data_IF_881022253149
#
_entry.id   IF_881022253149
#
_cell.length_a   1.000
_cell.length_b   1.000
_cell.length_c   1.000
_cell.angle_alpha   90.00
_cell.angle_beta   90.00
_cell.angle_gamma   90.00
#
_symmetry.space_group_name_H-M   'P 1'
#
loop_
_entity.id
_entity.type
_entity.pdbx_description
1 polymer ?
#
# COMPACT_ATOMS: atom_id res chain seq x y z
N UNK A 1 -9.88 -5.88 44.09
CA UNK A 1 -9.28 -4.81 43.30
C UNK A 1 -8.16 -5.35 42.48
N UNK A 2 -7.91 -4.70 41.14
CA UNK A 2 -6.97 -5.81 40.41
C UNK A 2 -6.55 -3.99 39.64
N UNK A 3 -4.75 -3.77 39.75
CA UNK A 3 -4.74 -2.44 39.19
C UNK A 3 -3.25 -3.30 38.13
N UNK A 4 -2.83 -2.59 37.18
CA UNK A 4 -1.50 -2.99 36.22
C UNK A 4 -0.86 -2.00 36.48
N UNK A 5 0.33 -2.34 37.45
CA UNK A 5 1.65 -1.32 37.93
C UNK A 5 2.58 -0.88 36.72
N UNK A 6 2.35 -1.96 36.01
CA UNK A 6 3.27 -2.03 34.71
C UNK A 6 2.91 -2.73 33.65
N UNK A 7 2.96 -1.93 31.90
CA UNK A 7 3.43 -2.59 30.75
C UNK A 7 4.09 -2.07 30.03
N UNK A 8 4.89 -3.06 29.54
CA UNK A 8 6.14 -2.71 28.38
C UNK A 8 5.64 -3.24 26.51
N UNK A 9 5.75 -2.33 25.81
CA UNK A 9 5.28 -3.07 24.81
C UNK A 9 6.68 -4.38 24.50
N UNK A 10 6.37 -5.17 23.64
CA UNK A 10 6.42 -6.54 23.12
C UNK A 10 7.57 -5.97 21.92
N UNK A 11 8.87 -6.64 22.01
CA UNK A 11 9.69 -6.43 20.40
C UNK A 11 8.81 -6.44 18.88
N UNK A 12 9.50 -5.63 18.24
CA UNK A 12 8.90 -5.40 16.71
C UNK A 12 8.78 -6.29 15.92
N UNK A 13 8.74 -6.11 14.98
CA UNK A 13 9.08 -7.16 13.52
C UNK A 13 10.97 -6.98 13.44
N UNK A 14 11.01 -5.71 13.54
CA UNK A 14 12.65 -5.27 13.17
C UNK A 14 13.47 -5.82 14.69
N UNK A 15 12.85 -5.93 15.65
CA UNK A 15 14.07 -6.25 16.85
C UNK A 15 13.71 -7.73 16.54
N UNK A 16 13.03 -8.39 15.67
CA UNK A 16 12.67 -10.13 15.73
C UNK A 16 14.03 -10.74 14.61
N UNK A 17 13.76 -9.29 13.68
CA UNK A 17 15.07 -9.81 12.54
C UNK A 17 15.95 -9.40 12.92
N UNK A 18 16.29 -8.37 13.71
CA UNK A 18 17.84 -8.29 14.72
C UNK A 18 18.31 -9.41 15.04
N UNK A 19 17.29 -9.91 15.66
CA UNK A 19 17.80 -11.33 16.82
C UNK A 19 18.30 -12.57 16.09
N UNK A 20 17.35 -12.52 14.88
CA UNK A 20 18.14 -13.61 13.80
C UNK A 20 19.11 -13.43 12.87
N UNK A 21 20.09 -12.29 13.38
CA UNK A 21 21.07 -11.96 12.42
C UNK A 21 20.74 -10.79 11.19
N UNK A 22 19.68 -10.45 11.26
CA UNK A 22 19.36 -10.03 10.00
C UNK A 22 19.32 -7.90 10.06
N UNK A 23 19.39 -7.59 8.86
CA UNK A 23 19.89 -5.74 9.38
C UNK A 23 18.28 -4.94 8.53
N UNK A 24 17.40 -4.95 9.64
CA UNK A 24 16.13 -4.74 8.99
C UNK A 24 16.16 -3.36 8.14
N UNK A 25 16.98 -2.33 8.64
CA UNK A 25 17.06 -1.37 7.90
C UNK A 25 17.73 -1.44 6.36
N UNK A 26 18.94 -2.14 6.36
CA UNK A 26 18.58 -2.30 4.76
C UNK A 26 17.66 -3.34 4.02
N UNK A 27 17.06 -4.88 4.92
CA UNK A 27 16.12 -4.93 4.26
C UNK A 27 14.66 -3.88 3.96
N UNK A 28 14.32 -3.03 4.43
CA UNK A 28 13.63 -1.84 4.34
C UNK A 28 13.99 -1.62 3.51
N UNK A 29 15.22 -0.94 3.07
CA UNK A 29 15.86 0.15 1.93
C UNK A 29 15.53 -1.28 0.37
N UNK A 30 16.54 -2.01 0.61
CA UNK A 30 15.76 -2.58 -0.75
C UNK A 30 14.85 -2.85 -0.73
N UNK A 31 13.62 -3.52 -0.06
CA UNK A 31 12.34 -3.71 -0.38
C UNK A 31 11.60 -2.39 -0.54
N UNK A 32 11.57 -1.65 -0.29
CA UNK A 32 11.10 0.01 -0.93
C UNK A 32 11.77 0.41 -2.20
N UNK A 33 12.85 0.14 -2.31
CA UNK A 33 13.07 0.18 -3.68
C UNK A 33 12.55 -0.52 -4.84
N UNK A 34 11.87 -1.94 -4.56
CA UNK A 34 11.32 -2.46 -5.28
C UNK A 34 9.57 -2.41 -5.52
N UNK A 35 9.21 -1.75 -3.96
CA UNK A 35 7.90 -0.95 -4.33
C UNK A 35 8.00 0.22 -5.36
N UNK A 36 8.72 0.67 -5.27
CA UNK A 36 9.15 1.89 -6.35
C UNK A 36 9.26 1.35 -7.62
N UNK A 37 9.58 0.18 -8.09
CA UNK A 37 10.05 -0.19 -9.37
C UNK A 37 8.43 -0.32 -9.52
N UNK A 38 7.63 -1.27 -8.90
CA UNK A 38 6.25 -1.73 -8.81
C UNK A 38 5.02 -0.92 -8.96
N UNK A 39 5.45 0.79 -7.99
CA UNK A 39 4.67 2.18 -8.62
C UNK A 39 4.34 2.32 -10.14
N UNK A 40 5.69 2.19 -10.87
CA UNK A 40 5.62 2.43 -12.38
C UNK A 40 4.89 1.71 -13.32
N UNK A 41 4.17 0.65 -12.66
CA UNK A 41 3.82 -0.54 -13.23
C UNK A 41 2.10 0.31 -13.20
N UNK A 42 1.66 1.07 -12.29
CA UNK A 42 0.38 1.46 -12.62
C UNK A 42 -0.41 0.54 -11.43
N UNK A 43 0.13 0.35 -10.48
CA UNK A 43 -0.94 -0.37 -8.85
C UNK A 43 -0.90 0.31 -7.87
N UNK A 44 -1.61 1.40 -7.61
CA UNK A 44 -1.80 2.09 -6.06
C UNK A 44 -0.53 2.81 -5.76
N UNK A 45 -0.96 4.38 -5.02
CA UNK A 45 -0.41 5.25 -4.82
C UNK A 45 0.71 5.29 -4.20
N UNK A 46 1.83 5.85 -4.70
CA UNK A 46 3.26 6.04 -4.40
C UNK A 46 3.93 5.78 -3.14
N UNK A 47 3.17 6.67 -2.22
CA UNK A 47 3.63 6.78 -0.90
C UNK A 47 3.24 5.22 0.04
N UNK A 48 1.87 4.78 -0.10
CA UNK A 48 1.13 4.00 0.64
C UNK A 48 1.51 2.69 0.87
N UNK A 49 2.98 2.14 -0.38
CA UNK A 49 3.43 1.19 -0.18
C UNK A 49 4.63 1.24 0.82
N UNK A 50 5.26 2.21 0.37
CA UNK A 50 6.42 2.30 1.42
C UNK A 50 6.25 2.88 2.76
N UNK A 51 4.73 3.56 2.73
CA UNK A 51 4.96 4.04 4.74
C UNK A 51 4.21 2.28 4.92
N UNK A 52 3.22 1.75 4.48
CA UNK A 52 2.86 0.31 5.11
C UNK A 52 4.18 -0.67 5.37
N UNK A 53 4.97 -0.97 4.30
CA UNK A 53 6.35 -1.65 5.05
C UNK A 53 6.89 -0.77 6.06
N UNK A 54 7.05 0.24 6.30
CA UNK A 54 7.90 0.82 7.51
C UNK A 54 6.63 0.79 8.47
N UNK A 55 5.62 0.81 8.63
CA UNK A 55 4.89 0.24 9.69
C UNK A 55 4.78 -1.40 9.61
N UNK A 56 5.52 -2.00 8.63
CA UNK A 56 5.30 -3.48 9.44
C UNK A 56 6.56 -4.01 10.15
N UNK A 57 7.69 -2.93 9.86
CA UNK A 57 8.77 -3.26 10.61
C UNK A 57 8.89 -3.15 12.16
N UNK A 58 8.24 -1.53 12.33
CA UNK A 58 7.54 -1.25 13.47
C UNK A 58 6.28 -2.06 14.39
N UNK A 59 5.77 -2.54 13.55
CA UNK A 59 4.67 -3.71 14.51
C UNK A 59 5.08 -4.80 15.08
N UNK A 60 4.39 -5.40 16.00
CA UNK A 60 4.44 -6.50 16.71
C UNK A 60 4.46 -7.53 15.71
N UNK A 61 5.54 -8.86 15.82
CA UNK A 61 4.56 -9.82 15.54
C UNK A 61 3.55 -10.42 15.24
N UNK A 62 3.22 -10.02 15.96
CA UNK A 62 1.74 -11.16 16.48
C UNK A 62 0.56 -10.74 15.34
N UNK A 63 -0.42 -11.31 15.00
CA UNK A 63 -1.71 -10.99 14.02
C UNK A 63 -2.61 -10.36 15.19
N UNK A 64 -3.47 -9.53 13.97
CA UNK A 64 -4.37 -8.93 14.80
C UNK A 64 -6.03 -9.40 13.74
N UNK A 65 -6.70 -9.10 14.25
CA UNK A 65 -8.07 -9.37 13.74
C UNK A 65 -8.14 -8.27 12.74
N UNK A 66 -8.65 -8.50 11.62
CA UNK A 66 -9.09 -7.83 10.04
C UNK A 66 -9.77 -6.27 10.58
N UNK A 67 -10.59 -6.94 11.59
CA UNK A 67 -11.58 -5.45 12.48
C UNK A 67 -11.19 -4.94 12.82
N UNK A 68 -9.88 -5.07 13.57
CA UNK A 68 -8.64 -3.86 14.51
C UNK A 68 -7.24 -3.26 13.83
N UNK A 69 -7.53 -4.29 12.51
CA UNK A 69 -6.22 -3.12 12.19
C UNK A 69 -6.62 -1.88 11.62
N UNK A 70 -5.85 -0.71 11.82
CA UNK A 70 -6.03 0.72 11.74
C UNK A 70 -4.70 0.93 11.01
N UNK A 71 -5.41 0.56 9.72
CA UNK A 71 -4.41 0.74 8.51
C UNK A 71 -4.52 2.55 8.53
N UNK A 72 -3.21 3.19 9.70
CA UNK A 72 -3.03 4.48 9.00
C UNK A 72 -2.99 4.85 7.69
N UNK A 73 -4.35 5.57 7.14
CA UNK A 73 -3.42 6.19 5.70
C UNK A 73 -3.13 7.53 6.98
N UNK A 74 -2.18 7.79 5.75
CA UNK A 74 -1.03 8.92 6.05
C UNK A 74 -2.33 10.28 5.72
N UNK A 75 -2.36 10.81 6.87
CA UNK A 75 -3.85 12.02 6.54
C UNK A 75 -3.23 12.89 5.76
N UNK A 76 -3.76 12.59 4.13
CA UNK A 76 -3.89 14.20 3.40
C UNK A 76 -5.04 14.39 3.43
N UNK A 77 -5.03 15.72 4.01
CA UNK A 77 -5.84 17.27 4.07
C UNK A 77 -5.40 17.96 2.83
N UNK A 78 -6.67 16.97 2.00
CA UNK A 78 -6.83 17.82 0.85
C UNK A 78 -8.33 17.46 0.30
N UNK A 79 -9.56 18.83 0.86
CA UNK A 79 -10.54 18.84 0.01
C UNK A 79 -10.55 18.81 -1.49
N UNK A 80 -10.73 18.32 -2.65
CA UNK A 80 -12.52 19.01 -3.36
C UNK A 80 -12.14 17.51 -4.21
N UNK A 81 -13.08 17.70 -4.79
CA UNK A 81 -14.22 16.58 -5.81
C UNK A 81 -14.19 16.58 -7.17
N UNK A 82 -14.14 15.32 -7.71
CA UNK A 82 -14.02 14.92 -9.33
C UNK A 82 -14.23 13.29 -9.42
N UNK A 83 -15.52 12.81 -8.77
CA UNK A 83 -15.82 11.16 -8.80
C UNK A 83 -16.52 11.10 -10.71
N UNK A 84 -16.53 11.58 -11.65
CA UNK A 84 -16.80 11.66 -13.04
C UNK A 84 -16.51 11.60 -13.94
N UNK A 85 -15.07 11.61 -14.27
CA UNK A 85 -13.97 11.24 -15.20
C UNK A 85 -13.57 9.55 -15.49
N UNK A 86 -14.24 8.56 -15.07
CA UNK A 86 -14.02 7.37 -15.24
C UNK A 86 -14.93 6.68 -16.25
N UNK A 87 -16.03 7.24 -16.32
CA UNK A 87 -17.03 6.55 -17.17
C UNK A 87 -16.88 7.27 -18.84
N UNK A 88 -15.92 8.52 -19.01
CA UNK A 88 -16.07 8.87 -20.60
C UNK A 88 -14.61 8.26 -20.69
N UNK A 89 -13.80 7.87 -20.38
CA UNK A 89 -12.53 6.72 -21.03
C UNK A 89 -13.42 5.35 -21.67
N UNK A 90 -14.27 5.09 -20.42
CA UNK A 90 -14.51 3.85 -21.01
C UNK A 90 -15.89 3.61 -22.50
N UNK A 91 -16.12 4.61 -22.94
CA UNK A 91 -17.20 5.09 -23.57
C UNK A 91 -16.48 5.11 -24.93
N UNK A 92 -15.29 6.04 -24.76
CA UNK A 92 -14.41 6.19 -25.62
C UNK A 92 -13.85 4.90 -26.82
N UNK A 93 -13.89 3.98 -25.79
CA UNK A 93 -13.02 2.66 -26.39
C UNK A 93 -13.39 2.24 -27.62
N UNK A 94 -15.31 1.55 -26.91
CA UNK A 94 -16.32 1.25 -27.69
C UNK A 94 -16.53 1.77 -29.58
N UNK A 95 -16.79 3.07 -29.07
CA UNK A 95 -16.90 3.65 -30.37
C UNK A 95 -15.62 3.64 -31.52
N UNK A 96 -14.49 3.04 -30.97
CA UNK A 96 -13.17 3.16 -32.17
C UNK A 96 -13.56 1.36 -32.63
N UNK A 97 -13.32 0.59 -31.75
CA UNK A 97 -13.60 -0.78 -32.31
C UNK A 97 -14.49 -0.98 -33.33
N UNK A 98 -16.00 -0.67 -33.46
CA UNK A 98 -16.09 -0.47 -34.34
C UNK A 98 -16.37 0.06 -35.87
N UNK A 99 -15.56 1.31 -35.56
CA UNK A 99 -15.16 1.89 -37.28
C UNK A 99 -13.89 1.31 -37.32
N UNK A 100 -13.27 0.30 -36.45
CA UNK A 100 -11.90 -0.28 -37.37
C UNK A 100 -12.48 -2.08 -37.95
N UNK A 101 -13.28 -1.83 -37.95
CA UNK A 101 -13.68 -3.23 -38.67
C UNK A 101 -14.20 -3.35 -40.12
N UNK A 102 -14.98 -1.70 -40.58
CA UNK A 102 -15.31 -1.34 -41.86
C UNK A 102 -14.20 -1.45 -43.01
N UNK A 103 -12.74 -1.41 -42.34
CA UNK A 103 -11.84 -1.18 -43.54
C UNK A 103 -10.84 -2.00 -44.17
N UNK A 104 -11.43 -3.15 -43.65
CA UNK A 104 -10.52 -4.60 -44.04
C UNK A 104 -11.62 -5.13 -44.54
N UNK A 105 -12.24 -4.41 -45.88
CA UNK A 105 -13.09 -4.88 -46.92
C UNK A 105 -13.55 -4.30 -47.86
N UNK A 106 -12.04 -4.04 -48.47
CA UNK A 106 -12.27 -3.69 -50.09
C UNK A 106 -10.72 -3.81 -50.62
#
# INVERSE_FOLDING_TARGET
CFAVTRAAPGPSCADVLRAMHHEPELMFEALKRRAEECVVVGACGGDALPCGLAHAFDSMPYLVSAGCAAFVHPADDDDDEDEEELSVLIKRDEAKAVAGLELVAR
#
